data_IF_079197111039
#
_entry.id   IF_079197111039
#
_cell.length_a   1.000
_cell.length_b   1.000
_cell.length_c   1.000
_cell.angle_alpha   90.00
_cell.angle_beta   90.00
_cell.angle_gamma   90.00
#
_symmetry.space_group_name_H-M   'P 1'
#
loop_
_entity.id
_entity.type
_entity.pdbx_description
1 polymer ?
#
# COMPACT_ATOMS: atom_id res chain seq x y z
N UNK A 1 -8.78 -3.56 8.86
CA UNK A 1 -7.31 -2.97 8.40
C UNK A 1 -6.66 -2.29 9.99
N UNK A 2 -5.55 -1.99 9.35
CA UNK A 2 -4.80 -1.38 10.15
C UNK A 2 -5.77 0.71 10.42
N UNK A 3 -5.09 0.52 11.82
CA UNK A 3 -5.84 2.18 12.44
C UNK A 3 -4.80 3.12 11.99
N UNK A 4 -5.37 4.00 11.38
CA UNK A 4 -5.14 5.23 10.86
C UNK A 4 -3.79 5.83 11.97
N UNK A 5 -4.25 5.82 13.01
CA UNK A 5 -3.36 6.24 14.27
C UNK A 5 -1.73 5.39 14.20
N UNK A 6 -1.88 4.26 13.86
CA UNK A 6 -0.80 3.16 13.35
C UNK A 6 0.11 3.27 12.34
N UNK A 7 -0.67 3.40 11.29
CA UNK A 7 -0.06 4.24 9.90
C UNK A 7 0.87 5.11 10.03
N UNK A 8 0.27 6.19 11.05
CA UNK A 8 0.80 7.27 11.43
C UNK A 8 2.18 7.19 11.83
N UNK A 9 2.24 6.86 13.15
CA UNK A 9 3.00 6.44 14.05
C UNK A 9 3.97 5.84 13.39
N UNK A 10 3.91 4.86 12.44
CA UNK A 10 4.52 4.02 11.30
C UNK A 10 5.52 5.18 10.13
N UNK A 11 4.70 5.82 10.09
CA UNK A 11 5.26 6.78 8.92
C UNK A 11 5.90 8.06 9.56
N UNK A 12 5.51 8.37 10.44
CA UNK A 12 6.31 9.15 11.67
C UNK A 12 7.65 8.69 12.13
N UNK A 13 7.98 7.73 12.53
CA UNK A 13 9.09 7.10 13.19
C UNK A 13 9.89 6.82 11.78
N UNK A 14 9.36 6.47 10.69
CA UNK A 14 10.55 6.05 9.30
C UNK A 14 10.45 7.79 9.34
N UNK A 15 10.10 8.54 9.10
CA UNK A 15 10.65 10.00 8.53
C UNK A 15 11.48 10.54 9.35
N UNK A 16 11.42 10.63 10.72
CA UNK A 16 12.39 10.96 12.00
C UNK A 16 13.77 10.08 11.57
N UNK A 17 13.83 8.77 11.91
CA UNK A 17 14.90 7.54 11.98
C UNK A 17 15.80 7.91 10.87
N UNK A 18 15.23 7.95 9.43
CA UNK A 18 15.31 7.78 8.38
C UNK A 18 15.08 6.30 7.70
N UNK A 19 14.69 5.47 8.31
CA UNK A 19 14.68 3.61 8.52
C UNK A 19 13.80 3.69 7.32
N UNK A 20 13.77 3.20 5.90
CA UNK A 20 12.84 2.53 5.22
C UNK A 20 12.31 1.38 6.02
N UNK A 21 11.47 1.17 5.76
CA UNK A 21 10.43 0.17 5.87
C UNK A 21 10.96 -0.93 4.35
N UNK A 22 11.85 -1.82 4.74
CA UNK A 22 12.13 -3.29 4.20
C UNK A 22 11.16 -4.23 4.02
N UNK A 23 11.07 -4.57 2.59
CA UNK A 23 10.04 -5.79 2.32
C UNK A 23 11.14 -7.60 2.15
N UNK A 24 11.06 -8.27 2.75
CA UNK A 24 11.88 -9.38 2.22
C UNK A 24 10.94 -10.42 1.57
N UNK A 25 12.17 -10.44 0.34
CA UNK A 25 11.95 -10.99 -1.23
C UNK A 25 11.36 -12.22 -1.04
N UNK A 26 11.68 -12.86 -0.02
CA UNK A 26 11.04 -14.10 -0.09
C UNK A 26 9.43 -14.19 0.69
N UNK A 27 8.93 -13.32 1.03
CA UNK A 27 8.04 -13.20 1.61
C UNK A 27 6.69 -13.25 0.65
N UNK A 28 5.70 -14.34 0.84
CA UNK A 28 4.67 -14.97 -0.08
C UNK A 28 3.75 -13.87 0.36
N UNK A 29 3.31 -12.99 -0.39
CA UNK A 29 1.95 -12.09 -0.43
C UNK A 29 0.78 -12.31 -1.31
N UNK A 30 -0.24 -13.13 -0.87
CA UNK A 30 -1.52 -13.24 -1.98
C UNK A 30 -2.55 -11.99 -1.94
N UNK A 31 -2.18 -10.85 -1.02
CA UNK A 31 -3.32 -10.29 -1.14
C UNK A 31 -2.40 -8.47 -0.63
N UNK A 32 -3.08 -7.69 -1.14
CA UNK A 32 -2.22 -6.09 -1.35
C UNK A 32 -3.85 -5.04 -1.13
N UNK A 33 -3.20 -3.88 -0.04
CA UNK A 33 -4.06 -3.06 0.48
C UNK A 33 -3.16 -2.00 -0.32
N UNK A 34 -4.02 -1.24 -0.80
CA UNK A 34 -3.52 0.04 -1.36
C UNK A 34 -4.24 1.22 -0.93
N UNK A 35 -3.80 2.11 0.05
CA UNK A 35 -5.16 3.63 0.83
C UNK A 35 -4.26 4.62 0.84
N UNK A 36 -4.98 5.69 1.12
CA UNK A 36 -3.94 6.98 1.28
C UNK A 36 -4.61 7.44 2.37
N UNK A 37 -3.41 8.19 3.56
CA UNK A 37 -3.67 9.03 4.16
C UNK A 37 -3.36 10.10 4.53
N UNK A 38 -3.87 11.36 4.95
CA UNK A 38 -3.51 12.61 5.26
C UNK A 38 -2.62 12.88 6.24
N UNK A 39 -1.52 12.82 6.77
CA UNK A 39 -0.64 13.32 7.59
C UNK A 39 -1.06 14.79 8.33
N UNK A 40 -1.48 15.71 7.55
CA UNK A 40 -1.82 17.33 7.82
C UNK A 40 -2.70 17.73 7.32
N UNK A 41 -3.44 17.92 7.90
CA UNK A 41 -5.09 18.65 7.10
C UNK A 41 -4.22 20.03 6.50
N UNK A 42 -3.66 21.01 7.23
CA UNK A 42 -3.08 22.27 6.69
C UNK A 42 -2.39 22.02 5.55
N UNK A 43 -1.70 21.43 5.70
CA UNK A 43 -0.81 20.78 4.48
C UNK A 43 -0.75 20.12 3.15
N UNK A 44 -1.73 19.58 3.54
CA UNK A 44 -2.60 18.70 2.65
C UNK A 44 -1.44 17.12 2.08
N UNK A 45 -0.94 16.91 2.94
CA UNK A 45 0.22 16.46 2.77
C UNK A 45 -0.52 14.77 3.27
N UNK A 46 -0.09 14.06 1.83
CA UNK A 46 -0.73 12.59 1.63
C UNK A 46 0.13 11.64 1.13
N UNK A 47 0.07 10.77 1.76
CA UNK A 47 0.70 9.07 1.88
C UNK A 47 -0.10 8.18 0.81
N UNK A 48 0.62 7.52 0.34
CA UNK A 48 -0.04 6.31 -0.05
C UNK A 48 0.90 4.82 0.62
N UNK A 49 -0.60 4.15 1.09
CA UNK A 49 0.52 3.06 2.06
C UNK A 49 0.11 1.71 1.53
N UNK A 50 1.15 0.55 1.02
CA UNK A 50 0.85 -0.64 0.78
C UNK A 50 0.69 -1.58 2.01
N UNK A 51 0.22 -2.37 1.70
CA UNK A 51 -0.33 -3.44 3.29
C UNK A 51 -0.40 -4.38 2.67
N UNK A 52 -0.22 -5.93 3.67
CA UNK A 52 -0.28 -7.25 3.03
C UNK A 52 -1.46 -7.81 3.90
N UNK A 53 -2.31 -7.99 3.35
CA UNK A 53 -3.46 -8.26 3.66
C UNK A 53 -3.77 -9.61 3.63
N UNK A 54 -2.39 -10.22 2.98
CA UNK A 54 -2.52 -12.23 3.34
C UNK A 54 -3.38 -12.71 4.22
N UNK A 55 -2.80 -12.26 5.36
CA UNK A 55 -3.44 -12.74 7.20
C UNK A 55 -4.11 -11.50 7.33
N UNK A 56 -5.51 -11.37 7.12
CA UNK A 56 -6.41 -10.37 7.85
C UNK A 56 -6.34 -9.95 9.09
N UNK A 57 -6.07 -11.17 9.59
CA UNK A 57 -5.72 -10.76 11.01
C UNK A 57 -4.51 -10.36 11.38
N UNK A 58 -4.22 -10.27 10.52
CA UNK A 58 -2.53 -9.60 11.11
C UNK A 58 -1.83 -8.68 9.77
N UNK A 59 -2.73 -7.66 9.67
CA UNK A 59 -1.70 -7.11 7.90
C UNK A 59 -0.86 -6.06 8.76
N UNK A 60 -0.07 -6.00 8.07
CA UNK A 60 1.43 -5.37 7.80
C UNK A 60 1.57 -4.49 7.19
N UNK A 61 2.03 -3.25 7.24
CA UNK A 61 2.26 -2.34 6.43
C UNK A 61 3.98 -2.39 5.68
N UNK A 62 4.02 -2.47 4.44
CA UNK A 62 4.75 -3.28 3.63
C UNK A 62 5.57 -1.91 3.08
N UNK A 63 4.72 -0.84 2.41
CA UNK A 63 5.39 0.50 2.62
C UNK A 63 4.92 1.73 2.34
N UNK A 64 5.69 3.16 2.47
CA UNK A 64 4.81 4.09 2.55
C UNK A 64 5.48 5.29 1.79
N UNK A 65 5.05 5.36 0.94
CA UNK A 65 5.08 6.68 -0.24
C UNK A 65 4.47 7.85 -0.43
N UNK A 66 5.58 9.42 -0.20
CA UNK A 66 4.92 10.47 -0.41
C UNK A 66 3.80 10.30 -1.86
N UNK A 67 2.58 11.10 -1.85
CA UNK A 67 1.80 11.44 -2.50
C UNK A 67 -0.01 10.83 -2.64
N UNK A 68 -0.49 10.55 -3.29
CA UNK A 68 -1.59 10.11 -3.66
C UNK A 68 -1.90 9.57 -4.65
N UNK A 69 -1.19 9.49 -5.66
CA UNK A 69 -1.38 9.61 -7.13
C UNK A 69 -0.83 8.23 -7.73
N UNK A 70 -0.95 7.54 -9.10
CA UNK A 70 -0.95 6.28 -9.19
C UNK A 70 0.65 6.17 -9.07
N UNK A 71 1.41 7.53 -9.98
CA UNK A 71 2.99 7.07 -9.29
C UNK A 71 3.71 6.98 -7.98
N UNK A 72 2.47 7.21 -7.13
CA UNK A 72 3.07 6.72 -5.73
C UNK A 72 2.54 5.40 -5.51
N UNK A 73 1.50 4.49 -6.47
CA UNK A 73 1.18 3.05 -6.46
C UNK A 73 2.01 2.19 -6.98
N UNK A 74 2.97 3.58 -8.09
CA UNK A 74 3.49 2.16 -8.66
C UNK A 74 5.13 2.13 -8.13
N UNK A 75 5.28 3.03 -7.37
CA UNK A 75 6.36 2.99 -6.68
C UNK A 75 6.54 2.08 -5.25
N UNK A 76 5.47 1.97 -4.63
CA UNK A 76 5.12 0.88 -3.83
C UNK A 76 5.12 -0.95 -4.99
N UNK A 77 4.61 -0.78 -5.35
CA UNK A 77 4.56 -2.42 -5.78
C UNK A 77 6.05 -2.36 -6.65
N UNK A 78 6.44 -1.19 -7.01
CA UNK A 78 8.17 -1.85 -7.59
C UNK A 78 8.91 -2.21 -6.61
N UNK A 79 8.52 -1.98 -5.19
CA UNK A 79 9.21 -2.31 -3.96
C UNK A 79 9.03 -3.91 -3.79
N UNK A 80 8.14 -4.57 -4.65
CA UNK A 80 8.42 -6.30 -4.56
C UNK A 80 8.84 -6.35 -5.60
N UNK A 81 9.69 -8.02 -5.78
CA UNK A 81 9.74 -8.41 -6.82
C UNK A 81 8.90 -8.59 -7.55
N UNK A 82 9.46 -9.42 -9.16
CA UNK A 82 8.75 -9.55 -10.03
C UNK A 82 7.90 -10.94 -9.95
N UNK A 83 8.45 -12.19 -8.92
CA UNK A 83 7.99 -13.34 -8.51
C UNK A 83 7.02 -12.72 -7.40
N UNK A 84 6.68 -11.90 -6.71
CA UNK A 84 6.07 -11.42 -5.53
C UNK A 84 4.82 -10.84 -6.09
N UNK A 85 5.64 -10.29 -7.36
CA UNK A 85 4.16 -9.00 -7.94
C UNK A 85 2.82 -10.58 -8.65
N UNK A 86 3.88 -11.59 -9.52
CA UNK A 86 3.05 -12.48 -9.65
C UNK A 86 2.36 -13.73 -8.97
N UNK A 87 2.57 -13.63 -7.76
CA UNK A 87 2.06 -14.21 -6.80
C UNK A 87 0.78 -13.34 -6.01
N UNK A 88 0.54 -12.39 -5.78
CA UNK A 88 -0.61 -11.70 -5.89
C UNK A 88 -2.18 -12.23 -6.69
N UNK A 89 -2.53 -12.56 -5.64
CA UNK A 89 -4.08 -13.26 -6.31
C UNK A 89 -5.34 -11.84 -6.05
N UNK A 90 -5.20 -10.66 -5.45
CA UNK A 90 -6.16 -9.66 -5.26
C UNK A 90 -5.86 -8.70 -4.52
N UNK A 91 -5.91 -7.40 -5.07
CA UNK A 91 -5.89 -6.18 -4.03
C UNK A 91 -6.55 -5.54 -4.13
N UNK A 92 -6.91 -4.90 -2.37
CA UNK A 92 -8.10 -3.74 -2.43
C UNK A 92 -7.63 -2.57 -2.45
N UNK A 93 -8.53 -1.70 -3.28
CA UNK A 93 -8.59 -0.14 -3.59
C UNK A 93 -10.15 0.26 -3.33
N UNK A 94 -9.57 1.51 -2.93
CA UNK A 94 -10.72 2.56 -2.55
C UNK A 94 -11.34 2.84 -3.88
N UNK A 95 -13.09 3.05 -4.17
CA UNK A 95 -13.69 3.18 -4.91
C UNK A 95 -13.11 5.07 -5.54
N UNK A 96 -12.86 5.70 -6.44
CA UNK A 96 -12.52 6.53 -6.64
C UNK A 96 -11.23 7.01 -6.34
N UNK A 97 -10.46 5.87 -5.58
CA UNK A 97 -8.61 6.49 -5.98
C UNK A 97 -7.63 6.01 -7.01
N UNK A 98 -6.87 7.07 -7.07
CA UNK A 98 -6.16 6.51 -8.50
C UNK A 98 -5.29 5.25 -8.82
N UNK A 99 -5.34 4.07 -7.74
CA UNK A 99 -4.58 3.48 -7.60
C UNK A 99 -4.78 2.42 -8.33
N UNK A 100 -6.54 2.13 -8.80
CA UNK A 100 -6.89 0.64 -9.34
C UNK A 100 -6.02 0.42 -10.71
N UNK A 101 -5.70 1.52 -11.86
CA UNK A 101 -4.91 1.75 -13.07
C UNK A 101 -3.45 1.26 -12.52
N UNK A 102 -2.68 1.17 -11.27
CA UNK A 102 -1.50 0.94 -11.66
C UNK A 102 -1.20 -0.44 -11.23
N UNK A 103 -2.46 -1.15 -9.68
CA UNK A 103 -2.63 -1.97 -9.65
C UNK A 103 -2.62 -3.36 -11.09
N UNK A 104 -3.63 -2.67 -11.69
CA UNK A 104 -4.49 -3.11 -13.02
C UNK A 104 -3.08 -3.42 -14.10
N UNK A 105 -2.03 -2.53 -14.13
CA UNK A 105 -0.72 -2.95 -14.83
C UNK A 105 0.49 -3.42 -14.59
N UNK A 106 0.28 -3.57 -12.88
CA UNK A 106 1.51 -4.59 -12.39
C UNK A 106 1.82 -5.59 -11.64
N UNK A 107 -0.19 -5.83 -11.63
CA UNK A 107 -0.86 -7.34 -11.29
C UNK A 107 -2.09 -7.72 -12.07
N UNK A 108 -1.39 -7.80 -13.06
CA UNK A 108 -2.19 -7.96 -14.24
C UNK A 108 -3.35 -9.30 -14.10
N UNK A 109 -2.83 -10.34 -13.29
CA UNK A 109 -3.24 -11.82 -12.84
C UNK A 109 -4.18 -11.49 -11.56
N UNK A 110 -4.44 -10.34 -10.92
CA UNK A 110 -4.57 -10.43 -9.94
C UNK A 110 -6.05 -10.05 -10.06
N UNK A 111 -7.07 -10.44 -8.89
CA UNK A 111 -8.34 -9.84 -9.12
C UNK A 111 -8.69 -8.58 -8.18
N UNK A 112 -8.94 -7.29 -8.67
CA UNK A 112 -9.59 -5.47 -7.59
C UNK A 112 -10.92 -6.25 -7.14
N UNK A 113 -10.58 -5.90 -5.75
CA UNK A 113 -11.09 -5.53 -4.84
C UNK A 113 -11.77 -4.03 -4.52
N UNK A 114 -13.08 -3.48 -5.06
CA UNK A 114 -13.45 -2.16 -5.03
C UNK A 114 -13.94 -1.89 -3.70
N UNK A 115 -13.48 -1.35 -2.61
CA UNK A 115 -14.06 -0.94 -1.41
C UNK A 115 -14.83 -0.15 -1.77
N UNK A 116 -16.17 0.20 -1.51
CA UNK A 116 -17.49 1.26 -1.86
C UNK A 116 -17.74 2.08 -0.89
N UNK A 117 -17.73 1.55 0.46
CA UNK A 117 -18.25 1.52 1.74
C UNK A 117 -16.63 2.26 2.65
N UNK A 118 -16.61 3.45 2.99
CA UNK A 118 -15.05 3.77 3.71
C UNK A 118 -15.31 5.32 4.66
#
# INVERSE_FOLDING_TARGET
GISAETVRFIVKNQLSDGQALTIDPERVITDIGMDEISLKKRHKLYVTIMTDLSDPQHPKVLAVMPGRDEKAAIACLNLLTAEQRDKVLRYRVDMGASYNKACAALLPQAQAVIDRFH
#
